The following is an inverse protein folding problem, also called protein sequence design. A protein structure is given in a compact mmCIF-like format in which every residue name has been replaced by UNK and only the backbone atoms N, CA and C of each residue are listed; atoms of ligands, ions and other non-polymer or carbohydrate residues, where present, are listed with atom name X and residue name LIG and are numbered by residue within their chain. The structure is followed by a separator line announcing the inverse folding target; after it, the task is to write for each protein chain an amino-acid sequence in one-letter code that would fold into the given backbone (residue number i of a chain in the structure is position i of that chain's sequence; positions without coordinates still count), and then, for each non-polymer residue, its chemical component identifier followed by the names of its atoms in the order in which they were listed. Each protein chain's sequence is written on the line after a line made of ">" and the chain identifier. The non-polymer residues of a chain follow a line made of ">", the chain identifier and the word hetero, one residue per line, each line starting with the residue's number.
data_IF_746870998321
#
_entry.id   IF_746870998321
#
_cell.length_a   1.000
_cell.length_b   1.000
_cell.length_c   1.000
_cell.angle_alpha   90.00
_cell.angle_beta   90.00
_cell.angle_gamma   90.00
#
_symmetry.space_group_name_H-M   'P 1'
#
loop_
_entity.id
_entity.type
_entity.pdbx_description
1 polymer ?
#
# COMPACT_ATOMS: atom_id res chain seq x y z
N UNK A 1 4.45 -14.44 5.38
CA UNK A 1 3.27 -13.61 4.87
C UNK A 1 1.97 -14.33 4.01
N UNK A 2 2.22 -15.87 3.73
CA UNK A 2 0.99 -16.16 3.09
C UNK A 2 -0.55 -16.51 4.09
N UNK A 3 0.21 -16.95 5.43
CA UNK A 3 -0.52 -16.97 6.55
C UNK A 3 -1.74 -15.83 6.90
N UNK A 4 -1.00 -14.99 7.14
CA UNK A 4 -1.80 -13.29 7.45
C UNK A 4 -2.67 -12.81 6.25
N UNK A 5 -1.99 -13.07 5.12
CA UNK A 5 -2.59 -12.88 3.83
C UNK A 5 -4.34 -13.83 3.88
N UNK A 6 -3.66 -15.19 4.07
CA UNK A 6 -5.24 -15.53 3.66
C UNK A 6 -6.23 -15.38 4.70
N UNK A 7 -5.62 -15.30 6.05
CA UNK A 7 -6.46 -15.76 7.76
C UNK A 7 -7.16 -14.33 8.49
N UNK A 8 -6.24 -13.10 7.77
CA UNK A 8 -5.87 -12.05 8.69
C UNK A 8 -4.71 -12.43 9.86
N UNK A 9 -4.84 -11.02 10.51
CA UNK A 9 -3.80 -11.16 11.83
C UNK A 9 -4.72 -12.20 13.04
N UNK A 10 -5.98 -12.05 12.95
CA UNK A 10 -6.43 -12.26 14.06
C UNK A 10 -6.93 -13.91 14.15
N UNK A 11 -7.43 -14.25 12.82
CA UNK A 11 -7.28 -16.16 12.62
C UNK A 11 -6.26 -16.89 12.25
N UNK A 12 -4.86 -16.01 11.55
CA UNK A 12 -3.88 -16.69 11.92
C UNK A 12 -3.28 -17.02 13.13
N UNK A 13 -2.86 -18.54 13.37
CA UNK A 13 -2.52 -18.89 14.61
C UNK A 13 -0.66 -18.70 14.51
N UNK A 14 0.33 -18.81 15.41
CA UNK A 14 1.23 -18.58 15.47
C UNK A 14 1.93 -20.18 15.34
N UNK A 15 1.08 -21.27 15.78
CA UNK A 15 1.33 -22.36 15.14
C UNK A 15 1.61 -22.94 14.25
N UNK A 16 0.54 -21.90 13.07
CA UNK A 16 0.44 -22.61 11.45
C UNK A 16 1.17 -21.74 11.00
N UNK A 17 2.12 -21.02 11.41
CA UNK A 17 2.55 -19.90 10.90
C UNK A 17 4.32 -19.98 11.13
N UNK A 18 4.69 -21.05 11.85
CA UNK A 18 5.69 -21.95 12.77
C UNK A 18 6.23 -23.08 11.57
N UNK A 19 4.68 -23.87 11.66
CA UNK A 19 4.53 -25.03 10.90
C UNK A 19 4.85 -24.63 9.36
N UNK A 20 4.31 -23.41 8.45
CA UNK A 20 4.55 -23.29 7.09
C UNK A 20 6.35 -23.15 7.09
N UNK A 21 6.53 -22.16 8.05
CA UNK A 21 7.77 -21.60 8.07
C UNK A 21 9.10 -22.74 9.11
N UNK A 22 8.55 -23.86 9.11
CA UNK A 22 9.28 -25.31 9.16
C UNK A 22 10.02 -25.10 11.08
N UNK A 23 9.35 -23.96 11.49
CA UNK A 23 9.88 -23.73 12.77
C UNK A 23 9.01 -24.41 14.26
N UNK A 24 9.33 -24.47 15.43
CA UNK A 24 8.61 -24.25 16.21
C UNK A 24 8.15 -23.31 16.61
N UNK A 25 6.64 -23.46 17.29
CA UNK A 25 6.10 -21.99 17.98
C UNK A 25 7.22 -21.26 18.94
N UNK A 26 7.58 -22.12 19.52
CA UNK A 26 8.67 -21.23 20.55
C UNK A 26 10.31 -20.78 19.41
N UNK A 27 10.50 -21.48 18.35
CA UNK A 27 11.44 -21.10 17.55
C UNK A 27 11.19 -19.51 16.80
N UNK A 28 9.86 -19.30 16.61
CA UNK A 28 9.17 -18.40 16.20
C UNK A 28 9.39 -16.73 17.08
N UNK A 29 9.01 -17.68 18.87
CA UNK A 29 8.89 -16.20 19.69
C UNK A 29 10.41 -15.90 20.08
N UNK A 30 11.00 -16.98 19.46
CA UNK A 30 12.71 -16.89 20.12
C UNK A 30 12.98 -15.48 19.16
N UNK A 31 12.77 -15.52 18.09
CA UNK A 31 13.34 -14.52 17.36
C UNK A 31 11.96 -13.20 17.33
N UNK A 32 11.11 -13.22 17.40
CA UNK A 32 9.70 -11.80 16.81
C UNK A 32 9.80 -11.32 18.39
N UNK A 33 9.63 -12.61 19.17
CA UNK A 33 8.86 -12.44 20.84
C UNK A 33 7.47 -12.51 20.58
N UNK A 34 6.92 -11.65 19.95
CA UNK A 34 5.57 -12.12 20.08
C UNK A 34 5.28 -11.96 18.20
N UNK A 35 3.42 -12.68 18.45
CA UNK A 35 3.24 -12.26 17.05
C UNK A 35 2.61 -11.10 16.38
N UNK A 36 2.40 -10.01 17.28
CA UNK A 36 2.20 -8.26 16.41
C UNK A 36 3.57 -8.08 16.37
N UNK A 37 4.61 -8.41 17.09
CA UNK A 37 5.80 -8.12 16.56
C UNK A 37 6.36 -8.97 14.99
N UNK A 38 6.23 -9.71 15.06
CA UNK A 38 5.90 -10.70 14.00
C UNK A 38 5.36 -10.05 12.48
N UNK A 39 4.06 -9.61 12.52
CA UNK A 39 3.02 -8.88 11.50
C UNK A 39 3.92 -8.05 11.37
N UNK A 40 4.43 -6.44 12.24
CA UNK A 40 5.06 -5.32 11.83
C UNK A 40 6.32 -5.44 11.14
N UNK A 41 7.69 -6.64 11.63
CA UNK A 41 8.15 -7.21 10.77
C UNK A 41 8.16 -7.27 9.39
N UNK A 42 7.32 -8.53 9.32
CA UNK A 42 6.67 -9.15 8.12
C UNK A 42 6.31 -7.41 6.89
N UNK A 43 5.59 -6.62 7.77
CA UNK A 43 5.09 -5.69 6.85
C UNK A 43 6.37 -4.68 6.73
N UNK A 44 7.22 -4.38 7.53
CA UNK A 44 8.35 -4.05 6.93
C UNK A 44 9.24 -4.12 6.28
N UNK A 45 9.36 -5.39 6.27
CA UNK A 45 10.35 -6.26 5.18
C UNK A 45 10.56 -5.90 3.81
N UNK A 46 8.59 -6.27 3.51
CA UNK A 46 7.65 -5.99 2.54
C UNK A 46 8.14 -4.76 2.27
N UNK A 47 8.19 -3.73 2.29
CA UNK A 47 8.07 -1.88 2.26
C UNK A 47 9.57 -1.62 1.64
N UNK A 48 11.05 -2.62 2.73
CA UNK A 48 12.40 -2.18 2.10
C UNK A 48 12.46 -3.43 1.13
N UNK A 49 11.55 -4.09 0.18
CA UNK A 49 11.76 -4.64 -0.56
C UNK A 49 11.32 -3.68 -1.86
N UNK A 50 10.10 -2.83 -1.26
CA UNK A 50 9.13 -2.32 -2.62
C UNK A 50 10.12 -1.18 -2.80
N UNK A 51 10.63 -0.31 -1.85
CA UNK A 51 11.84 0.67 -1.59
C UNK A 51 13.14 0.53 -2.53
N UNK A 52 13.76 -0.59 -2.38
CA UNK A 52 14.82 -1.40 -3.13
C UNK A 52 15.05 -1.23 -4.61
N UNK A 53 13.61 -1.48 -4.58
CA UNK A 53 13.06 -1.59 -5.96
C UNK A 53 12.79 -0.18 -6.96
N UNK A 54 12.94 0.66 -6.50
CA UNK A 54 12.91 2.02 -7.00
C UNK A 54 14.24 2.75 -7.26
N UNK A 55 15.27 1.93 -6.67
CA UNK A 55 16.59 2.62 -6.95
C UNK A 55 17.28 3.50 -5.91
N UNK A 56 17.92 4.20 -6.27
CA UNK A 56 18.61 5.35 -4.95
C UNK A 56 17.75 6.49 -4.96
N UNK A 57 17.36 6.97 -6.04
CA UNK A 57 16.41 8.28 -6.47
C UNK A 57 14.76 7.65 -6.42
N UNK A 58 14.39 8.48 -5.70
CA UNK A 58 12.51 7.85 -5.83
C UNK A 58 11.86 9.42 -7.17
N UNK A 59 11.40 8.39 -8.02
CA UNK A 59 11.10 8.98 -8.80
C UNK A 59 10.08 10.43 -8.37
N UNK A 60 10.18 12.07 -8.94
CA UNK A 60 9.43 13.27 -8.44
C UNK A 60 8.16 13.19 -10.12
N UNK A 61 7.23 14.38 -9.11
CA UNK A 61 6.60 14.76 -10.60
C UNK A 61 5.93 13.84 -11.13
N UNK A 62 5.45 14.13 -12.90
CA UNK A 62 4.49 13.24 -13.58
C UNK A 62 5.34 11.48 -13.72
N UNK A 63 7.12 11.83 -13.16
CA UNK A 63 7.59 10.16 -13.04
C UNK A 63 6.77 9.66 -11.56
N UNK A 64 6.58 10.27 -10.77
CA UNK A 64 6.15 9.28 -9.76
C UNK A 64 4.55 8.77 -10.06
N UNK A 65 3.87 9.88 -10.64
CA UNK A 65 2.55 9.69 -10.50
C UNK A 65 2.14 8.00 -11.95
N UNK A 66 3.32 8.06 -12.96
CA UNK A 66 3.37 6.76 -13.84
C UNK A 66 3.86 5.54 -12.91
N UNK A 67 4.61 6.03 -11.79
CA UNK A 67 5.57 4.81 -11.55
C UNK A 67 4.14 4.29 -10.31
N UNK A 68 3.27 5.16 -9.92
CA UNK A 68 1.65 3.98 -8.87
C UNK A 68 1.13 3.44 -10.33
N UNK A 69 1.34 3.72 -11.46
CA UNK A 69 0.47 2.72 -12.64
C UNK A 69 1.63 1.53 -12.71
N UNK A 70 2.55 2.12 -12.92
CA UNK A 70 3.59 0.52 -13.14
C UNK A 70 3.06 -0.51 -11.66
N UNK A 71 3.33 0.31 -10.78
CA UNK A 71 3.31 -0.48 -9.33
C UNK A 71 1.92 -1.49 -9.11
N UNK A 72 0.68 -0.48 -9.50
CA UNK A 72 -0.43 -1.96 -10.05
C UNK A 72 -0.38 -2.21 -10.48
N UNK A 73 0.74 -2.33 -12.01
CA UNK A 73 0.30 -3.33 -13.01
C UNK A 73 1.60 -4.16 -12.69
N UNK A 74 2.80 -4.24 -11.77
CA UNK A 74 3.42 -5.17 -10.84
C UNK A 74 2.23 -6.16 -9.71
N UNK A 75 1.76 -5.47 -9.46
CA UNK A 75 0.86 -6.08 -8.23
C UNK A 75 -0.12 -6.88 -8.68
N UNK A 76 -0.40 -7.04 -9.90
CA UNK A 76 -1.47 -7.82 -10.66
C UNK A 76 -0.34 -9.35 -11.07
N UNK A 77 0.28 -9.08 -10.82
CA UNK A 77 1.34 -10.51 -10.51
C UNK A 77 1.49 -10.99 -9.31
N UNK A 78 1.27 -10.24 -8.31
CA UNK A 78 1.58 -10.56 -7.17
C UNK A 78 0.17 -10.58 -6.13
N UNK A 79 -0.75 -11.12 -6.41
CA UNK A 79 -1.93 -11.39 -5.65
C UNK A 79 -1.80 -11.91 -4.09
N UNK A 80 -0.68 -12.73 -3.42
CA UNK A 80 -0.87 -12.91 -2.13
C UNK A 80 -0.39 -11.46 -1.53
N UNK A 81 0.71 -11.06 -2.33
CA UNK A 81 0.87 -9.36 -1.52
C UNK A 81 -0.41 -8.57 -1.53
N UNK A 82 -1.07 -8.10 -2.24
CA UNK A 82 -1.85 -7.80 -2.71
C UNK A 82 -3.17 -7.71 -1.67
N UNK A 83 -3.27 -9.28 -1.46
CA UNK A 83 -4.25 -9.76 -0.53
C UNK A 83 -3.76 -9.48 0.92
N UNK A 84 -2.34 -9.63 1.32
CA UNK A 84 -2.45 -9.30 2.56
C UNK A 84 -2.24 -8.00 2.93
N UNK A 85 -1.79 -7.09 1.88
CA UNK A 85 -1.79 -5.35 2.13
C UNK A 85 -3.82 -5.04 2.14
N UNK A 86 -4.81 -5.71 1.61
CA UNK A 86 -6.01 -5.06 1.63
C UNK A 86 -6.74 -5.70 3.10
N UNK A 87 -6.05 -7.17 2.90
CA UNK A 87 -6.45 -7.57 4.77
C UNK A 87 -6.22 -6.75 5.79
N UNK A 88 -4.86 -6.58 5.89
CA UNK A 88 -4.35 -5.97 7.15
C UNK A 88 -4.50 -4.19 7.28
N UNK A 89 -5.11 -3.75 5.87
CA UNK A 89 -5.28 -2.22 5.75
C UNK A 89 -6.59 -2.31 6.73
N UNK A 90 -7.32 -2.98 6.24
CA UNK A 90 -8.80 -3.10 6.71
C UNK A 90 -8.75 -3.66 8.16
N UNK A 91 -8.01 -4.46 8.76
CA UNK A 91 -8.30 -5.20 10.10
C UNK A 91 -7.54 -3.95 10.92
N UNK A 92 -6.70 -3.29 10.33
CA UNK A 92 -5.94 -1.98 11.17
C UNK A 92 -6.74 -1.33 11.48
N UNK A 93 -7.95 -1.10 11.34
CA UNK A 93 -8.84 0.32 11.81
C UNK A 93 -9.40 -0.26 12.96
N UNK A 94 -9.38 -1.03 13.37
CA UNK A 94 -10.25 -2.13 14.83
C UNK A 94 -8.91 -1.74 15.65
N UNK A 95 -9.87 -1.17 17.46
CA UNK A 95 -9.31 -1.08 17.83
C UNK A 95 -8.17 -1.63 18.60
N UNK A 96 -7.42 -1.42 19.09
CA UNK A 96 -6.06 -2.02 19.76
C UNK A 96 -5.26 -3.17 18.18
N UNK A 97 -5.41 -2.94 16.80
CA UNK A 97 -4.80 -3.37 15.94
C UNK A 97 -3.04 -3.19 15.96
N UNK A 98 -2.44 -4.24 15.89
CA UNK A 98 -1.08 -4.04 16.02
C UNK A 98 -0.60 -3.46 14.79
N UNK A 99 -1.03 -3.25 13.94
CA UNK A 99 -0.48 -2.83 12.36
C UNK A 99 -1.18 -1.16 12.34
N UNK A 100 -1.90 -0.62 13.14
CA UNK A 100 -2.62 0.80 13.23
C UNK A 100 -1.21 1.59 12.54
N UNK A 101 -0.08 1.70 13.38
CA UNK A 101 0.49 2.88 13.45
C UNK A 101 1.58 2.45 12.19
N UNK A 102 1.51 1.37 11.89
CA UNK A 102 2.15 1.25 10.63
C UNK A 102 1.36 1.82 9.20
N UNK A 103 0.01 1.40 9.36
CA UNK A 103 -0.60 1.86 7.94
C UNK A 103 -0.98 3.34 8.32
N UNK A 104 -1.11 3.93 9.13
CA UNK A 104 -1.14 5.50 9.39
C UNK A 104 0.24 5.92 8.78
N UNK A 105 1.38 5.95 9.19
CA UNK A 105 2.40 6.08 8.72
C UNK A 105 2.68 5.85 7.19
N UNK A 106 1.95 4.85 6.80
CA UNK A 106 2.77 4.72 5.52
C UNK A 106 1.42 5.23 4.99
N UNK A 107 0.03 5.39 5.05
CA UNK A 107 -0.56 6.56 4.35
C UNK A 107 -0.29 7.96 4.04
N UNK A 108 0.09 8.14 5.42
CA UNK A 108 0.83 9.75 5.94
C UNK A 108 1.83 9.88 4.63
N UNK A 109 2.84 9.05 4.36
CA UNK A 109 4.22 9.01 3.74
C UNK A 109 3.18 8.89 2.47
N UNK A 110 2.62 7.79 1.73
CA UNK A 110 2.24 7.56 0.22
C UNK A 110 1.55 9.16 0.04
N UNK A 111 0.76 9.86 0.65
CA UNK A 111 -0.24 11.18 0.86
C UNK A 111 0.76 11.94 0.17
N UNK A 112 1.98 12.20 1.05
CA UNK A 112 2.46 13.15 1.09
C UNK A 112 3.14 13.34 -0.08
N UNK A 113 4.00 12.09 -0.66
CA UNK A 113 4.60 12.03 -1.87
C UNK A 113 3.67 12.36 -3.20
N UNK A 114 2.38 11.66 -3.26
CA UNK A 114 1.59 12.22 -4.30
C UNK A 114 1.26 13.06 -4.08
N UNK A 115 0.68 13.93 -3.14
CA UNK A 115 0.24 15.54 -3.19
C UNK A 115 1.96 16.55 -4.03
N UNK A 116 3.24 16.22 -3.28
CA UNK A 116 3.66 16.73 -4.00
C UNK A 116 4.23 16.55 -5.67
N UNK A 117 4.17 15.37 -5.95
CA UNK A 117 4.07 14.81 -7.62
C UNK A 117 3.10 15.84 -8.40
N UNK A 118 1.71 15.72 -7.70
CA UNK A 118 0.77 16.41 -8.01
C UNK A 118 1.26 18.33 -8.42
N UNK A 119 1.75 18.76 -7.32
CA UNK A 119 2.02 20.07 -6.88
C UNK A 119 3.01 20.56 -8.12
N UNK A 120 4.44 19.37 -8.21
CA UNK A 120 5.02 20.02 -9.45
C UNK A 120 4.50 19.87 -10.45
N UNK A 121 3.78 18.25 -10.61
CA UNK A 121 3.13 18.25 -12.57
C UNK A 121 2.66 19.61 -12.85
N UNK A 122 1.41 19.87 -11.92
CA UNK A 122 0.27 20.44 -12.13
C UNK A 122 0.71 22.22 -12.32
N UNK A 123 1.83 22.56 -11.64
CA UNK A 123 3.11 23.45 -11.15
C UNK A 123 2.46 24.70 -10.32
N UNK A 124 1.27 23.86 -9.03
CA UNK A 124 0.34 24.44 -8.08
C UNK A 124 1.09 25.40 -7.17
N UNK A 125 0.46 26.11 -6.16
CA UNK A 125 1.16 26.90 -5.46
C UNK A 125 1.42 25.94 -4.03
N UNK A 126 2.53 25.80 -3.24
CA UNK A 126 2.68 25.72 -2.12
C UNK A 126 1.77 25.54 -1.28
N UNK A 127 0.95 26.59 -1.18
CA UNK A 127 0.05 26.93 0.06
C UNK A 127 -1.11 27.44 -0.47
N UNK A 128 -2.45 27.22 0.68
CA UNK A 128 -3.60 27.66 0.62
C UNK A 128 -4.47 26.74 -0.14
N UNK A 129 -5.42 27.23 -0.83
CA UNK A 129 -6.67 26.18 -1.48
C UNK A 129 -6.01 25.27 -2.62
N UNK A 130 -4.70 25.84 -3.48
CA UNK A 130 -3.32 24.69 -3.93
C UNK A 130 -3.26 23.44 -3.85
N UNK A 131 -2.54 23.34 -2.39
CA UNK A 131 -2.18 22.55 -1.36
C UNK A 131 -3.05 21.63 -0.72
N UNK A 132 -4.56 22.30 -0.54
CA UNK A 132 -5.30 21.04 -0.29
C UNK A 132 -6.09 20.69 -1.41
N UNK A 133 -6.10 21.53 -2.56
CA UNK A 133 -6.56 20.56 -3.80
C UNK A 133 -5.62 19.34 -4.13
N UNK A 134 -4.22 19.65 -4.33
CA UNK A 134 -3.55 18.37 -4.00
C UNK A 134 -3.34 17.49 -3.37
N UNK A 135 -3.87 17.94 -1.88
CA UNK A 135 -3.97 16.91 -1.20
C UNK A 135 -5.21 15.93 -0.99
N UNK A 136 -6.53 16.09 -1.20
CA UNK A 136 -7.52 15.78 -1.70
C UNK A 136 -7.34 14.90 -2.70
N UNK A 137 -6.73 15.39 -3.84
CA UNK A 137 -6.60 14.53 -5.25
C UNK A 137 -5.55 13.38 -4.56
N UNK A 138 -4.71 13.43 -4.20
CA UNK A 138 -3.66 12.36 -3.50
C UNK A 138 -4.70 11.52 -2.97
N UNK A 139 -5.88 11.77 -1.37
CA UNK A 139 -6.47 10.83 -1.56
C UNK A 139 -7.44 10.19 -2.28
N UNK A 140 -7.47 11.04 -2.78
CA UNK A 140 -8.57 10.31 -4.35
C UNK A 140 -7.91 9.08 -4.85
N UNK A 141 -7.01 9.48 -5.55
CA UNK A 141 -5.96 8.42 -6.04
C UNK A 141 -5.78 7.06 -5.54
N UNK A 142 -5.32 7.30 -4.00
CA UNK A 142 -5.18 6.39 -3.09
C UNK A 142 -6.11 5.61 -2.62
N UNK A 143 -7.40 6.22 -2.62
CA UNK A 143 -8.62 5.27 -2.50
C UNK A 143 -9.00 4.21 -3.39
N UNK A 144 -8.60 5.09 -4.70
CA UNK A 144 -8.80 4.11 -5.50
C UNK A 144 -8.05 2.93 -6.31
N UNK A 145 -6.78 3.26 -5.85
CA UNK A 145 -5.90 2.42 -6.14
C UNK A 145 -6.22 0.88 -5.11
N UNK A 146 -6.98 1.57 -3.85
CA UNK A 146 -6.68 0.47 -2.73
C UNK A 146 -8.47 -0.26 -3.08
N UNK A 147 -9.23 0.61 -3.17
CA UNK A 147 -10.63 -0.25 -3.68
C UNK A 147 -10.61 -1.14 -4.94
N UNK A 148 -9.35 -0.58 -5.91
CA UNK A 148 -9.42 -1.23 -7.24
C UNK A 148 -8.61 -2.52 -6.75
N UNK A 149 -8.05 -2.98 -5.62
CA UNK A 149 -7.26 -3.94 -5.23
C UNK A 149 -8.15 -5.27 -4.78
N UNK A 150 -8.86 -4.64 -3.97
CA UNK A 150 -10.27 -5.24 -3.61
C UNK A 150 -10.97 -6.06 -4.58
N UNK A 151 -11.33 -4.74 -5.66
CA UNK A 151 -12.26 -5.91 -6.70
C UNK A 151 -11.22 -6.29 -7.49
N UNK A 152 -10.58 -6.07 -7.50
CA UNK A 152 -9.54 -7.04 -8.45
C UNK A 152 -8.90 -8.81 -7.83
N UNK A 153 -9.01 -8.55 -6.63
CA UNK A 153 -9.10 -10.08 -6.17
C UNK A 153 -10.21 -10.80 -5.48
N UNK A 154 -11.02 -9.82 -6.01
CA UNK A 154 -12.50 -10.76 -6.15
C UNK A 154 -12.79 -11.20 -7.82
N UNK A 155 -12.11 -10.31 -8.35
CA UNK A 155 -12.80 -10.37 -10.29
C UNK A 155 -11.31 -10.45 -11.02
N UNK A 156 -9.96 -11.23 -10.91
CA UNK A 156 -9.10 -10.30 -11.76
C UNK A 156 -9.34 -10.26 -13.15
N UNK A 157 -10.12 -10.67 -13.56
CA UNK A 157 -11.19 -10.83 -15.60
C UNK A 157 -11.37 -9.91 -15.61
N UNK A 158 -12.20 -9.16 -14.57
CA UNK A 158 -13.00 -8.02 -14.93
C UNK A 158 -12.33 -6.51 -14.61
N UNK A 159 -11.30 -6.77 -14.11
CA UNK A 159 -10.62 -5.16 -13.53
C UNK A 159 -9.19 -5.40 -14.23
N UNK A 160 -9.05 -4.24 -14.44
CA UNK A 160 -7.37 -4.05 -14.95
C UNK A 160 -7.04 -2.61 -13.87
N UNK A 161 -6.06 -3.17 -13.01
CA UNK A 161 -5.80 -1.91 -11.67
C UNK A 161 -4.83 -0.79 -12.03
N UNK A 162 -4.36 -0.98 -13.34
CA UNK A 162 -3.03 -0.64 -14.13
C UNK A 162 -3.91 0.70 -14.78
N UNK A 163 -4.98 0.28 -15.64
CA UNK A 163 -5.88 1.23 -16.44
C UNK A 163 -6.44 1.57 -16.01
N UNK A 164 -7.00 1.35 -15.02
CA UNK A 164 -7.94 2.06 -13.81
C UNK A 164 -7.44 3.22 -13.00
N UNK A 165 -6.42 2.99 -12.96
CA UNK A 165 -5.32 3.50 -12.18
C UNK A 165 -4.78 5.01 -12.89
N UNK A 166 -4.49 4.46 -13.94
CA UNK A 166 -3.75 5.67 -14.72
C UNK A 166 -5.29 6.45 -15.94
N UNK A 167 -6.09 6.07 -15.60
CA UNK A 167 -7.67 6.77 -15.71
C UNK A 167 -7.75 8.05 -14.81
N UNK A 168 -7.56 7.64 -13.90
CA UNK A 168 -7.89 8.59 -12.51
C UNK A 168 -6.72 9.62 -12.38
N UNK A 169 -5.64 8.90 -12.27
CA UNK A 169 -4.67 9.98 -12.64
C UNK A 169 -4.85 10.98 -13.27
N UNK A 170 -4.90 10.71 -14.69
CA UNK A 170 -5.00 11.88 -15.97
C UNK A 170 -6.30 12.47 -15.88
N UNK A 171 -7.38 11.86 -15.48
CA UNK A 171 -8.60 12.54 -14.90
C UNK A 171 -8.50 14.18 -13.53
N UNK A 172 -7.50 13.19 -12.97
CA UNK A 172 -6.95 14.59 -11.70
C UNK A 172 -6.22 15.70 -12.51
N UNK A 173 -5.28 15.06 -12.92
CA UNK A 173 -4.57 16.04 -13.61
C UNK A 173 -5.23 16.78 -14.67
N UNK A 174 -5.66 16.63 -15.34
CA UNK A 174 -6.86 17.82 -16.13
C UNK A 174 -7.53 18.66 -15.15
N UNK A 175 -7.43 18.25 -14.40
CA UNK A 175 -8.73 19.16 -12.89
C UNK A 175 -7.73 19.91 -12.57
N UNK A 176 -6.51 19.65 -12.62
CA UNK A 176 -5.28 20.66 -11.66
C UNK A 176 -4.91 21.45 -12.20
N UNK A 177 -4.83 21.25 -13.88
CA UNK A 177 -3.84 21.85 -14.37
C UNK A 177 -5.00 23.29 -14.58
N UNK A 178 -4.41 24.33 -14.78
CA UNK A 178 -4.51 25.50 -15.08
C UNK A 178 -5.37 25.63 -16.31
#
# INVERSE_FOLDING_TARGET
>A
MDTFAARGYNNASLAEIADRAGLTQAGVLHWFRSKSLLLTSVLELRDDTDIEQLGTERPRGLRFLHHLVETARRNAEREGIVRLYAVLSAESVTDDHPAQDYFRSRYAGLRGFVADALTETCRLGDGGADAERALHAANAIIAVMDGLQIQWLLDPTAVDMAASTELVIDAVLAQLTP
#
